data_IF_930268878086
#
_entry.id   IF_930268878086
#
_cell.length_a   1.000
_cell.length_b   1.000
_cell.length_c   1.000
_cell.angle_alpha   90.00
_cell.angle_beta   90.00
_cell.angle_gamma   90.00
#
_symmetry.space_group_name_H-M   'P 1'
#
loop_
_entity.id
_entity.type
_entity.pdbx_description
1 polymer ?
#
# COMPACT_ATOMS: atom_id res chain seq x y z
N UNK A 1 49.42 28.03 7.79
CA UNK A 1 48.58 26.96 7.07
C UNK A 1 47.59 27.31 5.65
N UNK A 2 48.54 27.76 4.68
CA UNK A 2 47.71 28.32 3.42
C UNK A 2 47.24 27.88 2.87
N UNK A 3 45.77 27.39 2.45
CA UNK A 3 44.78 27.12 1.61
C UNK A 3 45.38 27.49 0.41
N UNK A 4 45.68 26.62 -0.34
CA UNK A 4 46.09 26.88 -1.79
C UNK A 4 44.88 26.69 -2.67
N UNK A 5 44.93 27.56 -3.57
CA UNK A 5 43.32 28.00 -4.23
C UNK A 5 43.39 26.92 -5.32
N UNK A 6 41.94 26.27 -5.93
CA UNK A 6 41.92 25.57 -6.28
C UNK A 6 42.46 25.23 -7.44
N UNK A 7 43.21 24.47 -8.22
CA UNK A 7 43.82 25.16 -10.08
C UNK A 7 42.76 25.26 -10.58
N UNK A 8 42.78 26.53 -11.39
CA UNK A 8 41.98 26.94 -12.61
C UNK A 8 42.00 25.85 -13.41
N UNK A 9 40.92 24.99 -13.51
CA UNK A 9 41.28 23.79 -14.50
C UNK A 9 40.26 24.40 -15.69
N UNK A 10 41.44 25.64 -16.92
CA UNK A 10 40.93 25.42 -17.94
C UNK A 10 40.35 24.81 -19.24
N UNK A 11 39.45 23.29 -18.40
CA UNK A 11 38.76 22.72 -19.06
C UNK A 11 37.44 22.54 -19.08
N UNK A 12 36.82 21.82 -20.04
CA UNK A 12 35.51 21.36 -20.15
C UNK A 12 34.88 21.01 -18.58
N UNK A 13 35.64 19.72 -18.36
CA UNK A 13 35.16 19.08 -16.93
C UNK A 13 35.10 19.86 -15.60
N UNK A 14 36.04 20.65 -15.80
CA UNK A 14 36.50 22.09 -14.72
C UNK A 14 35.45 23.19 -14.90
N UNK A 15 35.17 23.17 -15.78
CA UNK A 15 33.66 24.62 -15.90
C UNK A 15 32.16 23.33 -15.82
N UNK A 16 31.74 21.96 -15.96
CA UNK A 16 30.92 21.51 -15.65
C UNK A 16 30.79 21.23 -13.81
N UNK A 17 32.27 20.52 -13.16
CA UNK A 17 32.33 21.09 -12.10
C UNK A 17 31.93 21.87 -11.23
N UNK A 18 32.55 23.12 -12.03
CA UNK A 18 31.89 24.66 -11.05
C UNK A 18 30.48 24.68 -11.32
N UNK A 19 29.88 24.37 -12.63
CA UNK A 19 28.87 24.66 -12.81
C UNK A 19 27.52 23.69 -11.39
N UNK A 20 28.00 22.64 -11.67
CA UNK A 20 27.36 22.16 -10.64
C UNK A 20 27.27 22.38 -8.85
N UNK A 21 28.42 22.85 -8.81
CA UNK A 21 29.06 23.57 -7.63
C UNK A 21 28.43 24.74 -7.44
N UNK A 22 28.00 25.75 -8.44
CA UNK A 22 27.55 26.70 -8.35
C UNK A 22 25.81 26.61 -8.08
N UNK A 23 25.27 25.60 -8.89
CA UNK A 23 23.52 25.40 -8.80
C UNK A 23 23.49 23.57 -8.42
N UNK A 24 23.60 23.41 -7.17
CA UNK A 24 23.24 22.36 -6.22
C UNK A 24 21.90 21.26 -6.67
N UNK A 25 21.13 22.36 -7.07
CA UNK A 25 19.54 22.11 -7.45
C UNK A 25 19.38 21.67 -9.28
N UNK A 26 20.42 21.85 -9.85
CA UNK A 26 21.06 21.39 -11.30
C UNK A 26 21.30 19.72 -11.07
N UNK A 27 21.90 19.63 -10.35
CA UNK A 27 22.90 18.36 -9.86
C UNK A 27 21.69 17.58 -9.26
N UNK A 28 20.79 17.88 -8.52
CA UNK A 28 19.74 16.74 -7.98
C UNK A 28 18.94 16.83 -9.52
N UNK A 29 18.33 17.42 -9.69
CA UNK A 29 17.45 17.91 -10.98
C UNK A 29 17.89 16.55 -12.13
N UNK A 30 18.98 16.93 -12.36
CA UNK A 30 19.78 15.72 -13.21
C UNK A 30 19.51 14.23 -12.83
N UNK A 31 20.06 14.11 -11.74
CA UNK A 31 19.96 12.76 -10.90
C UNK A 31 18.59 11.48 -10.69
N UNK A 32 17.23 13.55 -10.56
CA UNK A 32 16.30 12.88 -10.20
C UNK A 32 15.29 12.52 -11.51
N UNK A 33 15.83 13.06 -12.78
CA UNK A 33 14.77 13.11 -13.54
C UNK A 33 14.73 11.75 -14.30
N UNK A 34 15.51 10.82 -14.59
CA UNK A 34 15.37 10.06 -14.49
C UNK A 34 14.79 8.74 -14.06
N UNK A 35 14.60 8.56 -12.52
CA UNK A 35 13.88 8.19 -12.14
C UNK A 35 11.97 8.83 -11.80
N UNK A 36 12.04 10.23 -11.78
CA UNK A 36 10.91 10.90 -12.10
C UNK A 36 10.24 10.54 -13.22
N UNK A 37 10.79 10.62 -14.56
CA UNK A 37 10.23 10.38 -15.99
C UNK A 37 9.97 9.07 -15.72
N UNK A 38 10.73 7.98 -15.37
CA UNK A 38 9.92 6.87 -15.18
C UNK A 38 8.79 6.51 -14.36
N UNK A 39 8.64 7.12 -13.44
CA UNK A 39 7.56 6.82 -12.77
C UNK A 39 6.30 7.69 -13.36
N UNK A 40 6.35 9.02 -14.08
CA UNK A 40 5.69 9.90 -14.69
C UNK A 40 5.42 9.67 -16.02
N UNK A 41 6.05 8.72 -16.87
CA UNK A 41 5.73 8.00 -18.15
C UNK A 41 5.11 6.76 -17.55
N UNK A 42 5.43 5.95 -17.57
CA UNK A 42 5.61 4.52 -17.02
C UNK A 42 4.19 4.36 -15.99
N UNK A 43 4.66 4.74 -15.02
CA UNK A 43 3.26 4.23 -14.07
C UNK A 43 2.00 5.42 -13.87
N UNK A 44 2.17 6.81 -14.03
CA UNK A 44 0.99 7.88 -14.59
C UNK A 44 0.63 7.53 -15.73
N UNK A 45 1.38 7.38 -16.98
CA UNK A 45 1.30 6.92 -18.23
C UNK A 45 0.25 5.98 -18.22
N UNK A 46 0.20 4.58 -17.64
CA UNK A 46 -0.07 3.46 -17.47
C UNK A 46 -1.72 3.62 -16.71
N UNK A 47 -2.03 4.10 -15.90
CA UNK A 47 -3.23 4.64 -15.22
C UNK A 47 -3.97 5.06 -16.02
N UNK A 48 -3.34 6.66 -16.41
CA UNK A 48 -4.20 7.54 -17.66
C UNK A 48 -4.66 6.19 -18.74
N UNK A 49 -3.77 5.64 -19.27
CA UNK A 49 -4.51 5.09 -20.21
C UNK A 49 -5.28 4.00 -19.70
N UNK A 50 -5.18 3.11 -18.62
CA UNK A 50 -6.58 2.13 -18.33
C UNK A 50 -7.83 2.90 -17.77
N UNK A 51 -7.62 4.56 -17.20
CA UNK A 51 -8.43 5.44 -16.38
C UNK A 51 -9.62 5.84 -18.29
N UNK A 52 -8.49 5.79 -19.06
CA UNK A 52 -8.70 6.61 -20.87
C UNK A 52 -9.36 5.23 -21.27
N UNK A 53 -9.00 3.69 -21.13
CA UNK A 53 -10.10 2.63 -21.44
C UNK A 53 -11.25 2.44 -21.09
N UNK A 54 -11.31 2.94 -19.93
CA UNK A 54 -12.61 2.87 -19.19
C UNK A 54 -13.46 3.32 -19.59
N UNK A 55 -13.33 4.63 -21.08
CA UNK A 55 -14.91 5.13 -21.46
C UNK A 55 -14.79 4.26 -22.91
N UNK A 56 -13.86 3.31 -23.34
CA UNK A 56 -14.11 2.59 -24.17
C UNK A 56 -15.53 1.54 -24.24
N UNK A 57 -15.77 1.07 -25.77
CA UNK A 57 -17.02 0.23 -25.51
C UNK A 57 -16.66 -1.43 -25.10
N UNK A 58 -16.79 -2.11 -23.95
CA UNK A 58 -16.58 -3.82 -23.92
C UNK A 58 -17.80 -4.12 -24.31
N UNK A 59 -17.39 -5.49 -25.14
CA UNK A 59 -18.55 -6.13 -25.39
C UNK A 59 -18.45 -7.45 -24.65
N UNK A 60 -19.24 -7.91 -23.96
CA UNK A 60 -19.39 -8.86 -22.96
C UNK A 60 -19.22 -10.19 -23.65
N UNK A 61 -19.74 -10.51 -25.21
CA UNK A 61 -19.78 -11.47 -25.35
C UNK A 61 -18.80 -11.74 -26.07
N UNK A 62 -17.66 -10.80 -26.58
CA UNK A 62 -16.57 -10.94 -27.52
C UNK A 62 -15.50 -11.21 -26.69
N UNK A 63 -15.43 -10.23 -25.48
CA UNK A 63 -15.01 -10.17 -24.73
C UNK A 63 -13.35 -8.80 -25.32
N UNK A 64 -13.93 -7.74 -26.36
CA UNK A 64 -13.15 -7.40 -26.99
C UNK A 64 -13.63 -5.84 -26.89
N UNK A 65 -12.26 -4.81 -26.27
CA UNK A 65 -12.13 -3.56 -26.36
C UNK A 65 -12.49 -2.84 -27.74
N UNK A 66 -13.13 -1.79 -28.20
CA UNK A 66 -13.73 -1.60 -29.12
C UNK A 66 -13.37 0.12 -28.37
N UNK A 67 -12.79 0.88 -29.82
CA UNK A 67 -12.25 2.37 -29.56
C UNK A 67 -13.42 3.35 -29.50
N UNK A 68 -14.49 2.77 -29.35
CA UNK A 68 -15.93 3.56 -29.38
C UNK A 68 -15.82 4.56 -27.99
N UNK A 69 -15.91 5.49 -27.92
CA UNK A 69 -16.39 6.58 -26.78
C UNK A 69 -17.92 6.30 -26.30
N UNK A 70 -17.63 5.73 -24.41
CA UNK A 70 -19.08 5.12 -24.14
C UNK A 70 -19.15 5.74 -22.69
N UNK A 71 -20.32 5.96 -21.96
CA UNK A 71 -20.26 6.47 -20.72
C UNK A 71 -20.98 4.97 -19.67
N UNK A 72 -21.05 3.98 -20.67
CA UNK A 72 -21.94 2.92 -19.98
C UNK A 72 -21.15 1.90 -19.33
N UNK A 73 -20.05 1.82 -18.92
CA UNK A 73 -19.49 1.50 -18.14
C UNK A 73 -19.31 1.72 -16.81
N UNK A 74 -19.05 3.47 -16.44
CA UNK A 74 -19.35 4.36 -15.59
C UNK A 74 -20.48 3.96 -14.78
N UNK A 75 -21.54 4.43 -16.24
CA UNK A 75 -23.11 4.08 -15.31
C UNK A 75 -23.17 2.41 -14.93
N UNK A 76 -22.73 1.65 -15.06
CA UNK A 76 -22.98 0.06 -14.78
C UNK A 76 -21.99 -0.26 -13.38
N UNK A 77 -21.46 1.06 -12.68
CA UNK A 77 -20.94 0.79 -11.80
C UNK A 77 -22.18 0.80 -10.86
N UNK A 78 -23.41 2.12 -11.14
CA UNK A 78 -24.63 2.25 -10.45
C UNK A 78 -25.25 1.77 -11.02
N UNK A 79 -25.14 -0.04 -11.33
CA UNK A 79 -26.34 -0.97 -11.00
C UNK A 79 -26.48 -1.71 -9.65
N UNK A 80 -27.55 -1.90 -9.64
CA UNK A 80 -27.50 -2.16 -8.31
C UNK A 80 -27.16 -3.32 -7.67
N UNK A 81 -26.75 -4.48 -8.61
CA UNK A 81 -25.86 -5.75 -8.59
C UNK A 81 -24.48 -5.54 -8.09
N UNK A 82 -24.03 -3.86 -8.33
CA UNK A 82 -22.71 -3.80 -8.02
C UNK A 82 -22.73 -3.43 -6.05
N UNK A 83 -23.91 -2.57 -6.20
CA UNK A 83 -23.94 -1.81 -4.75
C UNK A 83 -23.60 -2.57 -3.44
N UNK A 84 -23.96 -3.98 -3.38
CA UNK A 84 -23.52 -4.58 -2.34
C UNK A 84 -21.90 -5.22 -2.57
N UNK A 85 -21.04 -5.12 -3.12
CA UNK A 85 -19.77 -5.36 -3.72
C UNK A 85 -18.83 -4.16 -2.77
N UNK A 86 -19.53 -2.53 -3.50
CA UNK A 86 -19.44 -1.32 -3.16
C UNK A 86 -19.28 -1.07 -2.13
N UNK A 87 -20.43 -1.46 -1.17
CA UNK A 87 -20.62 -1.07 0.19
C UNK A 87 -19.94 -1.91 1.20
N UNK A 88 -19.54 -3.41 0.91
CA UNK A 88 -19.05 -4.34 1.59
C UNK A 88 -17.43 -4.12 1.63
N UNK A 89 -16.87 -3.83 0.43
CA UNK A 89 -15.37 -3.23 0.09
C UNK A 89 -15.09 -1.46 0.74
N UNK A 90 -16.25 -1.24 1.21
CA UNK A 90 -15.89 0.40 1.84
C UNK A 90 -15.90 0.39 2.86
N UNK A 91 -16.95 -0.33 3.28
CA UNK A 91 -17.64 -0.34 4.65
C UNK A 91 -16.04 -1.66 5.80
N UNK A 92 -15.40 -2.82 4.88
CA UNK A 92 -14.37 -2.99 5.43
C UNK A 92 -13.57 -2.43 5.53
N UNK A 93 -13.03 -1.13 4.43
CA UNK A 93 -11.67 -0.29 4.22
C UNK A 93 -12.20 0.68 5.49
N UNK A 94 -13.14 1.29 5.76
CA UNK A 94 -13.59 2.38 6.58
C UNK A 94 -13.32 0.95 8.34
N UNK A 95 -13.91 0.01 8.55
CA UNK A 95 -13.73 -0.77 9.74
C UNK A 95 -12.35 -1.22 9.97
N UNK A 96 -11.70 -1.33 9.02
CA UNK A 96 -9.83 -1.91 9.15
C UNK A 96 -9.17 -1.04 9.48
N UNK A 97 -9.42 0.34 8.75
CA UNK A 97 -8.87 1.72 9.32
C UNK A 97 -9.05 2.76 10.59
N UNK A 98 -10.36 1.78 10.83
CA UNK A 98 -10.53 2.80 12.32
C UNK A 98 -10.34 2.09 13.16
N UNK A 99 -10.56 0.46 13.18
CA UNK A 99 -9.68 -1.03 13.81
C UNK A 99 -8.21 -0.79 14.30
N UNK A 100 -7.52 -0.65 13.11
CA UNK A 100 -5.80 -0.52 13.23
C UNK A 100 -5.34 0.76 13.31
N UNK A 101 -6.07 1.52 13.60
CA UNK A 101 -5.98 2.87 14.70
C UNK A 101 -6.14 3.32 15.73
N UNK A 102 -7.27 2.67 16.08
CA UNK A 102 -7.63 2.31 17.76
C UNK A 102 -6.44 1.14 18.45
N UNK A 103 -5.89 0.20 17.36
CA UNK A 103 -5.03 -0.77 17.98
C UNK A 103 -3.45 0.05 17.77
N UNK A 104 -3.18 0.35 16.66
CA UNK A 104 -1.65 1.11 16.56
C UNK A 104 -1.51 2.42 17.32
N UNK A 105 -2.36 3.14 17.93
CA UNK A 105 -1.95 4.22 18.12
C UNK A 105 -1.93 4.24 19.71
N UNK A 106 -2.74 3.62 20.86
CA UNK A 106 -2.12 3.43 22.22
C UNK A 106 -0.78 2.58 22.28
N UNK A 107 -0.79 1.80 20.99
CA UNK A 107 0.94 0.99 21.39
C UNK A 107 1.72 1.82 20.95
N UNK A 108 1.78 2.50 19.83
CA UNK A 108 2.73 3.80 19.30
C UNK A 108 2.80 4.83 20.23
N UNK A 109 1.99 5.22 21.18
CA UNK A 109 2.08 6.39 22.32
C UNK A 109 3.01 5.68 23.07
N UNK A 110 2.06 4.46 23.66
CA UNK A 110 2.44 3.71 25.17
C UNK A 110 4.57 3.43 24.46
N UNK A 111 4.76 2.80 23.41
CA UNK A 111 6.27 2.62 22.90
C UNK A 111 7.11 3.64 22.72
N UNK A 112 6.60 4.80 22.23
CA UNK A 112 7.19 6.77 22.33
C UNK A 112 7.58 6.58 23.92
N UNK A 113 6.92 7.13 24.81
CA UNK A 113 6.17 7.58 26.01
C UNK A 113 7.31 6.29 27.12
N UNK A 114 6.51 5.53 27.02
CA UNK A 114 7.54 4.87 28.02
C UNK A 114 8.47 3.73 28.19
N UNK A 115 8.79 3.10 26.75
CA UNK A 115 9.82 2.23 27.15
C UNK A 115 11.12 2.40 26.76
N UNK A 116 11.64 1.66 27.37
CA UNK A 116 13.24 2.04 27.65
C UNK A 116 14.40 1.00 27.07
N UNK A 117 15.29 0.78 26.09
CA UNK A 117 16.69 -0.55 26.42
C UNK A 117 15.62 -1.44 25.85
N UNK A 118 15.80 -2.73 26.37
CA UNK A 118 15.46 -4.34 25.69
C UNK A 118 13.72 -4.23 25.81
N UNK A 119 13.01 -3.31 26.12
CA UNK A 119 11.87 -3.14 25.66
C UNK A 119 11.15 -2.98 24.48
N UNK A 120 11.69 -1.54 24.14
CA UNK A 120 11.83 -1.14 22.79
C UNK A 120 12.27 -1.45 21.86
N UNK A 121 13.36 -2.42 21.90
CA UNK A 121 13.83 -3.14 20.93
C UNK A 121 12.88 -4.76 20.31
N UNK A 122 12.12 -4.84 21.72
CA UNK A 122 11.03 -6.01 21.30
C UNK A 122 9.72 -5.67 20.75
N UNK A 123 9.35 -4.57 21.30
CA UNK A 123 7.99 -3.85 20.07
C UNK A 123 8.38 -3.45 18.95
N UNK A 124 9.85 -3.21 18.53
CA UNK A 124 9.97 -2.89 17.16
C UNK A 124 10.30 -4.26 16.63
N UNK A 125 10.89 -5.42 16.97
CA UNK A 125 10.50 -6.38 16.84
C UNK A 125 9.54 -6.84 16.10
N UNK A 126 8.40 -7.02 16.76
CA UNK A 126 7.18 -7.29 17.02
C UNK A 126 6.44 -6.87 16.11
N UNK A 127 6.76 -6.05 15.59
CA UNK A 127 5.80 -5.06 14.93
C UNK A 127 5.96 -5.31 13.65
N UNK A 128 7.71 -5.29 13.11
CA UNK A 128 8.46 -5.64 12.14
C UNK A 128 8.16 -6.37 11.54
N UNK A 129 8.69 -7.58 11.97
CA UNK A 129 8.44 -9.05 11.76
C UNK A 129 6.91 -9.66 11.32
N UNK A 130 6.37 -9.01 11.26
CA UNK A 130 4.43 -9.79 10.72
C UNK A 130 4.79 -8.99 9.16
N UNK A 131 5.55 -7.99 9.20
CA UNK A 131 5.69 -7.29 7.87
C UNK A 131 6.46 -8.12 6.90
N UNK A 132 7.64 -8.67 7.39
CA UNK A 132 7.99 -9.35 6.22
C UNK A 132 7.85 -10.79 6.27
N UNK A 133 6.46 -11.10 6.39
CA UNK A 133 6.07 -12.60 5.87
C UNK A 133 5.24 -12.10 4.68
N UNK A 134 5.21 -13.20 3.85
CA UNK A 134 4.26 -13.01 2.82
C UNK A 134 2.69 -13.13 2.71
N UNK A 135 2.11 -12.06 2.30
CA UNK A 135 0.61 -12.15 2.39
C UNK A 135 -0.46 -13.22 1.91
N UNK A 136 0.26 -14.45 1.12
CA UNK A 136 -0.27 -15.73 0.82
C UNK A 136 -0.33 -16.30 2.24
N UNK A 137 0.76 -16.44 2.77
CA UNK A 137 0.87 -16.96 3.89
C UNK A 137 0.26 -16.65 5.14
N UNK A 138 -0.06 -15.53 5.28
CA UNK A 138 -1.01 -14.89 5.94
C UNK A 138 -2.53 -14.84 6.02
N UNK A 139 -2.38 -14.91 5.17
CA UNK A 139 -4.23 -15.65 4.81
C UNK A 139 -4.80 -16.96 4.86
N UNK A 140 -3.51 -17.74 4.63
CA UNK A 140 -3.76 -19.45 4.85
C UNK A 140 -3.78 -19.73 6.27
N UNK A 141 -2.67 -18.92 6.96
CA UNK A 141 -2.47 -19.42 8.40
C UNK A 141 -4.15 -19.21 9.11
N UNK A 142 -4.49 -17.75 8.77
CA UNK A 142 -6.16 -17.24 9.17
C UNK A 142 -6.75 -18.21 8.57
N UNK A 143 -7.05 -18.43 7.67
CA UNK A 143 -7.64 -19.87 7.25
C UNK A 143 -7.90 -20.75 8.17
N UNK A 144 -6.68 -20.94 7.98
CA UNK A 144 -6.57 -22.89 9.08
C UNK A 144 -6.66 -22.32 10.61
N UNK A 145 -6.54 -21.54 11.22
CA UNK A 145 -7.12 -20.90 12.57
C UNK A 145 -8.73 -21.06 12.76
N UNK A 146 -8.99 -20.14 11.67
CA UNK A 146 -10.52 -20.27 11.48
C UNK A 146 -11.48 -21.27 10.79
N UNK A 147 -10.55 -22.98 10.50
CA UNK A 147 -11.28 -23.25 10.00
C UNK A 147 -11.82 -24.26 11.14
N UNK A 148 -12.73 -25.08 10.74
CA UNK A 148 -13.59 -25.89 10.94
C UNK A 148 -12.77 -26.59 12.14
N UNK A 149 -12.73 -27.45 13.13
CA UNK A 149 -11.90 -28.09 14.35
C UNK A 149 -10.61 -27.11 14.75
N UNK A 150 -10.61 -25.60 14.18
CA UNK A 150 -8.98 -25.09 13.99
C UNK A 150 -8.70 -24.78 15.53
N UNK A 151 -7.72 -23.98 15.55
CA UNK A 151 -7.09 -23.74 17.29
C UNK A 151 -8.44 -22.42 17.77
N UNK A 152 -8.80 -21.64 17.05
CA UNK A 152 -10.10 -20.58 17.46
C UNK A 152 -11.36 -21.46 17.80
N UNK A 153 -12.08 -22.66 16.84
CA UNK A 153 -12.88 -23.29 17.49
C UNK A 153 -12.48 -24.39 18.74
N UNK A 154 -11.30 -25.00 18.78
CA UNK A 154 -11.25 -25.54 19.97
C UNK A 154 -10.49 -24.60 21.26
N UNK A 155 -10.30 -23.34 20.86
CA UNK A 155 -9.78 -22.50 22.18
C UNK A 155 -11.99 -21.77 22.55
N UNK A 156 -12.47 -21.26 21.59
CA UNK A 156 -14.11 -21.82 22.09
C UNK A 156 -14.67 -22.46 22.50
N UNK A 157 -14.69 -24.23 22.34
CA UNK A 157 -14.88 -24.81 23.16
C UNK A 157 -15.11 -24.69 24.38
N UNK A 158 -13.33 -24.70 24.98
CA UNK A 158 -13.22 -24.89 26.19
C UNK A 158 -13.06 -23.99 26.79
N UNK A 159 -13.91 -22.62 26.04
CA UNK A 159 -14.46 -21.70 27.14
C UNK A 159 -16.08 -21.54 26.89
N UNK A 160 -16.49 -23.01 26.83
CA UNK A 160 -17.85 -22.91 26.36
C UNK A 160 -18.47 -21.88 26.11
N UNK A 161 -18.33 -21.20 24.82
CA UNK A 161 -18.67 -20.60 24.22
C UNK A 161 -18.93 -20.77 22.38
N UNK A 162 -19.00 -22.01 22.31
CA UNK A 162 -19.45 -22.58 21.05
C UNK A 162 -21.29 -22.57 20.48
N UNK A 163 -21.86 -22.61 21.75
CA UNK A 163 -23.35 -21.95 21.71
C UNK A 163 -23.81 -20.55 21.34
N UNK A 164 -22.67 -19.64 21.53
CA UNK A 164 -22.66 -18.27 21.19
C UNK A 164 -22.47 -17.92 19.69
N UNK A 165 -21.08 -18.87 19.42
CA UNK A 165 -20.78 -18.74 17.67
C UNK A 165 -21.82 -19.15 17.21
N UNK A 166 -21.98 -20.14 17.55
CA UNK A 166 -23.35 -20.98 16.24
C UNK A 166 -24.36 -20.72 15.71
N UNK A 167 -24.54 -19.72 17.11
CA UNK A 167 -26.23 -18.72 17.00
C UNK A 167 -26.01 -17.63 16.42
N UNK A 168 -24.43 -16.76 16.31
CA UNK A 168 -24.08 -15.77 15.48
C UNK A 168 -23.57 -16.57 14.15
N UNK A 169 -23.50 -17.12 13.67
CA UNK A 169 -22.94 -17.77 12.40
C UNK A 169 -24.14 -18.34 11.43
N UNK A 170 -25.28 -18.52 12.34
CA UNK A 170 -26.73 -19.13 11.43
C UNK A 170 -27.66 -17.88 11.20
N UNK A 171 -27.11 -16.78 11.51
CA UNK A 171 -27.87 -15.58 11.22
C UNK A 171 -26.87 -15.21 9.41
#
# INVERSE_FOLDING_TARGET
>A
MSVSPPPASHGLPGRLSALFWRRPSLGLFLLLLGPLMWFGIVYLGSLFTLLWQGFYTFDDFTMAVTPDLTFANIRALFNPANYDIILRTLTMAIAVTIGSAILAFPMAWYMARYTHGKWKAFFYIAVMLPMWASYIVKAYAWTLLLAKDGVAQWFLSHMGLEPLLTSLLTV
#
